data_IF_714137723670
#
_entry.id   IF_714137723670
#
_cell.length_a   1.000
_cell.length_b   1.000
_cell.length_c   1.000
_cell.angle_alpha   90.00
_cell.angle_beta   90.00
_cell.angle_gamma   90.00
#
_symmetry.space_group_name_H-M   'P 1'
#
loop_
_entity.id
_entity.type
_entity.pdbx_description
1 polymer ?
#
# COMPACT_ATOMS: atom_id res chain seq x y z
N UNK A 1 -18.59 -21.20 23.18
CA UNK A 1 -17.43 -20.19 23.68
C UNK A 1 -16.12 -20.62 22.83
N UNK A 2 -16.05 -21.26 22.56
CA UNK A 2 -14.15 -21.34 21.56
C UNK A 2 -14.69 -21.07 20.62
N UNK A 3 -15.62 -20.77 19.77
CA UNK A 3 -15.82 -20.77 18.39
C UNK A 3 -15.82 -19.02 18.26
N UNK A 4 -16.36 -18.00 19.18
CA UNK A 4 -16.75 -16.93 19.35
C UNK A 4 -15.08 -16.67 19.53
N UNK A 5 -14.61 -16.26 20.61
CA UNK A 5 -12.99 -15.71 20.99
C UNK A 5 -11.88 -16.35 20.10
N UNK A 6 -12.03 -17.24 19.23
CA UNK A 6 -11.34 -17.53 17.94
C UNK A 6 -11.74 -16.73 16.73
N UNK A 7 -12.66 -16.10 16.80
CA UNK A 7 -13.02 -15.55 15.31
C UNK A 7 -12.59 -13.89 15.63
N UNK A 8 -13.02 -13.09 17.21
CA UNK A 8 -12.26 -12.52 17.27
C UNK A 8 -11.43 -11.76 17.46
N UNK A 9 -10.49 -12.74 18.28
CA UNK A 9 -8.49 -12.61 17.61
C UNK A 9 -8.54 -12.54 16.51
N UNK A 10 -8.60 -12.98 15.64
CA UNK A 10 -8.67 -13.28 13.93
C UNK A 10 -8.87 -11.76 13.43
N UNK A 11 -9.88 -11.19 13.68
CA UNK A 11 -11.00 -9.79 13.46
C UNK A 11 -10.29 -8.48 14.33
N UNK A 12 -9.08 -8.88 14.95
CA UNK A 12 -8.42 -7.65 15.89
C UNK A 12 -7.03 -7.41 15.55
N UNK A 13 -6.86 -8.61 14.86
CA UNK A 13 -5.38 -8.55 14.36
C UNK A 13 -5.63 -7.92 12.75
N UNK A 14 -6.48 -8.23 12.32
CA UNK A 14 -7.00 -7.40 10.88
C UNK A 14 -7.21 -5.99 10.95
N UNK A 15 -7.35 -5.49 11.96
CA UNK A 15 -8.55 -4.11 12.26
C UNK A 15 -7.18 -3.32 12.76
N UNK A 16 -6.22 -3.82 13.76
CA UNK A 16 -5.57 -2.89 13.87
C UNK A 16 -4.81 -1.86 13.07
N UNK A 17 -4.07 -3.24 12.06
CA UNK A 17 -3.18 -2.84 11.18
C UNK A 17 -3.76 -1.40 10.42
N UNK A 18 -4.66 -1.46 10.20
CA UNK A 18 -5.63 -0.43 9.22
C UNK A 18 -5.69 1.05 10.03
N UNK A 19 -5.65 1.38 11.26
CA UNK A 19 -5.80 2.66 11.91
C UNK A 19 -4.09 2.88 11.84
N UNK A 20 -3.38 1.73 12.23
CA UNK A 20 -1.61 2.26 11.86
C UNK A 20 -1.43 3.31 11.05
N UNK A 21 -1.80 2.45 9.82
CA UNK A 21 -1.74 2.52 8.21
C UNK A 21 -1.99 3.79 7.73
N UNK A 22 -3.26 4.56 8.23
CA UNK A 22 -3.94 5.84 8.60
C UNK A 22 -2.91 6.93 9.48
N UNK A 23 -2.48 6.89 10.57
CA UNK A 23 -1.95 7.45 11.08
C UNK A 23 -0.23 7.63 10.46
N UNK A 24 0.15 6.74 10.04
CA UNK A 24 1.62 6.69 9.37
C UNK A 24 1.15 7.38 8.07
N UNK A 25 -0.04 7.50 7.30
CA UNK A 25 0.18 8.07 5.57
C UNK A 25 -0.15 9.28 5.95
N UNK A 26 -0.46 9.64 7.18
CA UNK A 26 -0.15 11.13 7.78
C UNK A 26 1.15 11.52 8.15
N UNK A 27 1.84 10.94 8.90
CA UNK A 27 3.27 11.13 9.10
C UNK A 27 3.72 11.10 7.70
N UNK A 28 3.63 9.90 6.73
CA UNK A 28 5.13 10.42 5.62
C UNK A 28 4.24 11.45 4.97
N UNK A 29 3.28 12.17 4.48
CA UNK A 29 2.88 13.09 4.26
C UNK A 29 3.65 14.63 5.17
N UNK A 30 3.51 14.32 6.10
CA UNK A 30 4.38 15.39 6.95
C UNK A 30 5.77 15.42 6.85
N UNK A 31 6.49 14.20 6.40
CA UNK A 31 7.55 13.78 6.37
C UNK A 31 8.14 14.55 4.90
N UNK A 32 7.02 14.27 3.92
CA UNK A 32 7.63 14.76 2.28
C UNK A 32 7.84 16.05 2.65
N UNK A 33 6.81 17.04 3.15
CA UNK A 33 6.72 18.65 3.34
C UNK A 33 7.99 18.88 4.01
N UNK A 34 8.29 18.05 5.33
CA UNK A 34 9.62 18.09 5.64
C UNK A 34 10.90 18.34 4.84
N UNK A 35 10.95 17.04 4.03
CA UNK A 35 12.22 17.02 3.30
C UNK A 35 11.82 17.83 1.95
N UNK A 36 10.76 17.92 1.59
CA UNK A 36 10.82 19.46 0.51
C UNK A 36 11.09 20.91 0.79
N UNK A 37 11.06 21.39 2.01
CA UNK A 37 11.29 22.12 2.84
C UNK A 37 13.25 22.38 2.72
N UNK A 38 13.33 21.16 3.51
CA UNK A 38 15.25 21.04 3.52
C UNK A 38 15.74 21.20 2.31
N UNK A 39 15.08 20.46 0.97
CA UNK A 39 15.60 20.60 0.14
C UNK A 39 15.60 22.32 -0.52
N UNK A 40 14.55 22.73 -0.49
CA UNK A 40 14.50 24.28 -1.06
C UNK A 40 15.56 25.22 -0.30
N UNK A 41 15.78 24.70 1.29
CA UNK A 41 16.81 25.64 1.78
C UNK A 41 18.18 25.22 1.21
N UNK A 42 18.37 23.60 1.43
CA UNK A 42 19.77 23.65 0.74
C UNK A 42 20.00 24.41 -1.12
N UNK A 43 18.77 23.90 -1.61
CA UNK A 43 19.06 24.90 -2.87
C UNK A 43 19.36 26.18 -2.83
N UNK A 44 18.58 26.75 -2.10
CA UNK A 44 19.15 28.44 -2.09
C UNK A 44 20.28 28.62 -1.22
N UNK A 45 20.63 27.66 -0.39
CA UNK A 45 22.38 28.00 -0.28
C UNK A 45 23.27 27.36 -1.19
N UNK A 46 23.12 26.43 -2.01
CA UNK A 46 23.58 26.18 -2.79
C UNK A 46 24.35 27.19 -3.80
N UNK A 47 22.88 28.31 -4.01
CA UNK A 47 22.74 28.78 -5.21
C UNK A 47 23.25 30.60 -4.65
N UNK A 48 23.75 30.47 -3.25
CA UNK A 48 24.22 31.88 -2.22
C UNK A 48 25.74 31.40 -2.47
N UNK A 49 26.17 30.16 -2.22
CA UNK A 49 27.06 29.84 -2.74
C UNK A 49 27.80 29.81 -3.65
N UNK A 50 27.22 29.80 -4.67
CA UNK A 50 27.58 29.70 -6.54
C UNK A 50 27.91 31.15 -6.71
N UNK A 51 27.24 32.43 -6.24
CA UNK A 51 27.05 33.68 -6.35
C UNK A 51 27.96 34.49 -5.57
N UNK A 52 28.50 33.78 -4.52
CA UNK A 52 29.39 33.98 -3.61
C UNK A 52 30.91 33.49 -4.22
N UNK A 53 30.41 32.45 -4.80
CA UNK A 53 32.01 32.12 -5.74
C UNK A 53 32.06 33.08 -7.35
N UNK A 54 31.28 33.60 -7.79
CA UNK A 54 31.61 34.38 -8.98
C UNK A 54 31.26 35.90 -8.75
N UNK A 55 31.83 36.63 -7.32
CA UNK A 55 32.25 37.62 -7.16
C UNK A 55 33.71 38.06 -8.09
N UNK A 56 33.50 38.52 -9.37
CA UNK A 56 34.25 39.82 -9.91
C UNK A 56 33.47 40.22 -11.30
N UNK A 57 32.85 41.17 -11.40
CA UNK A 57 32.58 41.99 -12.39
C UNK A 57 31.38 42.86 -12.78
N UNK A 58 31.29 44.21 -11.57
CA UNK A 58 30.07 44.56 -12.24
C UNK A 58 30.03 45.73 -13.45
N UNK A 59 28.76 45.77 -13.49
CA UNK A 59 28.81 47.19 -14.47
C UNK A 59 26.93 46.86 -14.88
N UNK A 60 26.63 48.24 -15.29
CA UNK A 60 25.30 49.02 -14.74
C UNK A 60 24.18 48.34 -16.04
N UNK A 61 23.09 48.60 -15.51
CA UNK A 61 21.97 49.39 -16.49
C UNK A 61 21.33 48.42 -17.42
N UNK A 62 20.19 48.15 -17.48
CA UNK A 62 18.78 48.74 -18.31
C UNK A 62 17.52 48.41 -17.78
N UNK A 63 16.74 48.76 -17.13
CA UNK A 63 15.36 48.58 -16.76
C UNK A 63 14.36 49.02 -18.13
N UNK A 64 14.66 48.37 -18.70
CA UNK A 64 13.51 47.91 -19.63
C UNK A 64 13.14 46.65 -20.56
N UNK A 65 12.21 46.41 -19.86
CA UNK A 65 11.53 44.99 -20.15
C UNK A 65 10.17 45.03 -19.91
N UNK A 66 9.37 44.79 -20.89
CA UNK A 66 8.01 44.59 -21.04
C UNK A 66 7.49 43.50 -19.79
N UNK A 67 6.10 43.59 -19.02
CA UNK A 67 5.84 43.06 -17.73
C UNK A 67 5.77 41.83 -18.46
N UNK A 68 6.36 41.00 -18.09
CA UNK A 68 6.47 39.46 -18.81
C UNK A 68 5.00 38.62 -18.17
N UNK A 69 4.39 38.53 -19.34
CA UNK A 69 3.14 37.68 -19.32
C UNK A 69 3.40 36.61 -18.05
N UNK A 70 2.53 36.68 -17.10
CA UNK A 70 2.40 35.77 -15.97
C UNK A 70 1.69 34.59 -16.93
N UNK A 71 3.40 33.07 -17.17
CA UNK A 71 2.80 32.24 -17.74
C UNK A 71 1.60 31.69 -16.71
N UNK A 72 0.66 31.74 -18.18
CA UNK A 72 -0.88 30.92 -17.07
C UNK A 72 -0.48 29.83 -16.50
N UNK A 73 -0.56 29.64 -15.28
CA UNK A 73 -0.22 28.29 -14.49
C UNK A 73 -1.23 26.62 -15.36
N UNK A 74 -0.56 26.07 -15.98
CA UNK A 74 -1.54 25.13 -16.61
C UNK A 74 -1.54 23.83 -15.47
N UNK A 75 -2.32 23.27 -14.41
CA UNK A 75 -2.47 22.01 -14.07
C UNK A 75 -2.32 21.18 -15.25
N UNK A 76 -1.62 19.90 -14.54
CA UNK A 76 -0.80 19.00 -14.79
C UNK A 76 -0.05 18.74 -16.05
N UNK A 77 0.29 20.48 -16.44
CA UNK A 77 1.88 20.48 -16.87
C UNK A 77 3.02 19.88 -16.11
N UNK A 78 3.85 18.83 -17.19
CA UNK A 78 5.04 18.28 -16.78
C UNK A 78 5.88 18.87 -17.89
N UNK A 79 5.81 19.90 -18.47
CA UNK A 79 6.78 20.11 -20.35
C UNK A 79 7.82 20.99 -19.35
N UNK A 80 8.16 21.13 -18.27
CA UNK A 80 9.47 21.85 -17.34
C UNK A 80 10.13 20.53 -16.86
N UNK A 81 9.47 19.35 -16.80
CA UNK A 81 10.50 18.11 -15.65
C UNK A 81 11.18 17.41 -17.32
N UNK A 82 12.60 17.57 -16.49
CA UNK A 82 13.84 16.92 -17.05
C UNK A 82 14.29 15.29 -16.34
N UNK A 83 14.99 14.23 -16.92
CA UNK A 83 15.57 13.19 -16.52
C UNK A 83 16.10 13.63 -15.21
N UNK A 84 17.53 14.77 -15.13
CA UNK A 84 18.10 15.17 -14.66
C UNK A 84 17.87 15.73 -13.11
N UNK A 85 16.06 16.25 -13.24
CA UNK A 85 15.63 16.73 -12.47
C UNK A 85 14.83 15.22 -11.23
N UNK A 86 14.64 14.47 -12.05
CA UNK A 86 14.11 13.08 -10.99
C UNK A 86 15.59 12.21 -10.79
N UNK A 87 16.77 12.75 -11.61
CA UNK A 87 18.24 12.09 -10.94
C UNK A 87 18.44 12.72 -9.82
N UNK A 88 18.70 14.10 -9.94
CA UNK A 88 18.69 14.97 -8.32
C UNK A 88 17.84 14.46 -7.85
N UNK A 89 16.39 14.35 -7.59
CA UNK A 89 15.72 14.02 -6.45
C UNK A 89 15.92 12.24 -6.37
N UNK A 90 16.48 11.59 -6.94
CA UNK A 90 16.51 9.75 -6.27
C UNK A 90 18.01 9.90 -5.85
N UNK A 91 18.90 10.90 -6.21
CA UNK A 91 20.24 10.96 -5.47
C UNK A 91 20.21 11.61 -3.62
N UNK A 92 19.60 12.28 -3.79
CA UNK A 92 19.14 12.84 -2.74
C UNK A 92 17.84 12.38 -1.83
N UNK A 93 16.84 11.97 -2.19
CA UNK A 93 15.73 11.10 -1.57
C UNK A 93 15.91 9.92 -1.15
N UNK A 94 16.45 8.97 -2.19
CA UNK A 94 15.88 7.58 -2.01
C UNK A 94 17.12 6.81 -0.97
N UNK A 95 16.74 5.79 0.00
CA UNK A 95 17.58 4.91 -0.13
C UNK A 95 17.93 4.04 -0.66
N UNK A 96 19.21 3.43 -0.23
CA UNK A 96 19.73 2.27 -1.18
C UNK A 96 19.27 1.36 -1.35
N UNK A 97 17.86 0.66 -0.70
CA UNK A 97 17.02 -0.63 -1.93
C UNK A 97 16.22 0.23 -2.74
N UNK A 98 15.66 1.23 -2.20
CA UNK A 98 14.81 2.36 -3.25
C UNK A 98 16.13 2.48 -4.76
N UNK A 99 16.75 2.96 -4.48
CA UNK A 99 17.60 3.47 -5.90
C UNK A 99 18.26 1.94 -6.65
N UNK A 100 18.53 0.60 -5.68
CA UNK A 100 18.20 -0.80 -6.95
C UNK A 100 16.95 -0.61 -6.92
N UNK A 101 15.65 -0.59 -6.89
CA UNK A 101 14.26 -0.87 -7.02
C UNK A 101 14.34 -0.19 -8.76
N UNK A 102 14.89 1.31 -8.52
CA UNK A 102 15.33 2.37 -9.38
C UNK A 102 15.37 1.33 -10.85
N UNK A 103 16.97 1.26 -10.44
CA UNK A 103 17.76 0.51 -11.39
C UNK A 103 16.94 -0.82 -12.29
N UNK A 104 16.39 -1.54 -11.22
CA UNK A 104 15.78 -2.70 -12.13
C UNK A 104 14.10 -2.99 -12.59
N UNK A 105 13.77 -0.91 -13.18
CA UNK A 105 12.63 -0.95 -13.59
C UNK A 105 12.54 -1.54 -14.57
N UNK A 106 13.52 -1.84 -15.22
CA UNK A 106 13.05 -2.42 -16.76
C UNK A 106 12.61 -4.41 -16.89
N UNK A 107 12.51 -4.80 -15.58
CA UNK A 107 12.06 -6.00 -15.41
C UNK A 107 10.66 -6.18 -15.91
N UNK A 108 10.28 -6.94 -17.00
CA UNK A 108 8.80 -7.14 -17.16
C UNK A 108 8.02 -7.91 -16.10
N UNK A 109 8.37 -8.80 -15.42
CA UNK A 109 7.47 -9.02 -13.71
C UNK A 109 8.62 -8.84 -12.35
N UNK A 110 7.91 -7.44 -11.63
CA UNK A 110 8.80 -7.66 -10.31
C UNK A 110 7.76 -8.43 -9.53
N UNK A 111 8.37 -8.68 -8.64
CA UNK A 111 7.64 -9.44 -7.73
C UNK A 111 8.52 -9.15 -6.22
N UNK A 112 8.01 -8.76 -5.49
CA UNK A 112 9.12 -8.12 -4.60
C UNK A 112 8.07 -8.19 -2.88
N UNK A 113 8.84 -9.25 -2.06
CA UNK A 113 8.42 -9.00 -0.27
C UNK A 113 9.61 -8.50 0.32
N UNK A 114 8.26 -7.55 0.65
CA UNK A 114 9.36 -6.26 1.54
C UNK A 114 8.66 -6.20 3.34
N UNK A 115 9.44 -5.86 3.88
CA UNK A 115 9.29 -5.53 5.36
C UNK A 115 7.93 -4.47 5.53
N UNK A 116 7.33 -4.18 6.61
CA UNK A 116 6.15 -3.07 6.51
C UNK A 116 7.17 -2.29 6.98
N UNK A 117 6.64 -0.48 6.43
CA UNK A 117 6.98 0.19 7.08
C UNK A 117 8.85 0.51 6.40
N UNK A 118 8.72 0.29 5.66
CA UNK A 118 9.83 1.17 4.59
C UNK A 118 9.56 1.83 3.56
N UNK A 119 8.18 2.48 3.54
CA UNK A 119 8.13 3.31 2.32
C UNK A 119 8.30 2.84 0.88
N UNK A 120 7.69 1.60 0.30
CA UNK A 120 7.51 1.15 -0.77
C UNK A 120 6.53 1.45 -1.21
N UNK A 121 5.24 1.55 -0.86
CA UNK A 121 3.92 2.74 -1.90
C UNK A 121 4.96 3.93 -1.90
N UNK A 122 5.49 4.98 -0.91
CA UNK A 122 5.41 6.00 -1.67
C UNK A 122 6.73 5.83 -2.70
N UNK A 123 7.91 4.92 -2.58
CA UNK A 123 8.51 5.15 -3.41
C UNK A 123 7.69 4.51 -4.98
N UNK A 124 7.00 3.54 -4.97
CA UNK A 124 6.15 3.28 -6.10
C UNK A 124 5.39 3.97 -6.83
N UNK A 125 5.04 5.16 -5.77
CA UNK A 125 4.24 6.37 -6.85
C UNK A 125 5.42 7.63 -7.15
N UNK A 126 6.46 7.23 -6.33
CA UNK A 126 7.76 8.35 -7.60
C UNK A 126 7.74 7.50 -8.80
N UNK A 127 8.52 6.47 -8.41
CA UNK A 127 8.83 5.76 -9.98
C UNK A 127 7.77 5.62 -10.72
N UNK A 128 6.46 5.86 -10.41
CA UNK A 128 5.31 5.75 -11.24
C UNK A 128 5.36 7.10 -12.09
N UNK A 129 5.41 7.92 -11.34
CA UNK A 129 5.59 9.23 -11.52
C UNK A 129 6.65 9.89 -12.86
N UNK A 130 7.93 9.09 -12.33
CA UNK A 130 8.93 9.21 -13.24
C UNK A 130 8.73 8.54 -14.56
N UNK A 131 8.49 7.88 -14.70
CA UNK A 131 7.84 6.94 -16.19
C UNK A 131 6.83 7.13 -16.63
N UNK A 132 6.17 8.10 -16.44
CA UNK A 132 4.74 8.72 -16.89
C UNK A 132 5.25 9.86 -17.46
N UNK A 133 5.95 10.73 -16.57
CA UNK A 133 6.66 11.72 -16.96
C UNK A 133 7.70 11.56 -18.80
N UNK A 134 8.49 10.77 -18.05
CA UNK A 134 9.54 10.52 -19.10
C UNK A 134 8.95 10.10 -20.47
N UNK A 135 8.39 8.80 -20.16
CA UNK A 135 7.62 7.51 -20.91
C UNK A 135 6.24 8.03 -21.82
N UNK A 136 5.30 8.94 -21.51
CA UNK A 136 4.03 9.10 -21.75
C UNK A 136 3.17 7.88 -21.64
N UNK A 137 3.68 6.79 -20.98
CA UNK A 137 3.16 5.70 -20.85
C UNK A 137 2.07 5.38 -19.60
N UNK A 138 0.75 4.93 -19.55
CA UNK A 138 -0.38 4.68 -18.63
C UNK A 138 0.44 4.00 -17.49
N UNK A 139 0.24 4.50 -16.09
CA UNK A 139 0.56 3.44 -14.88
C UNK A 139 -1.02 3.45 -14.15
N UNK A 140 -1.28 2.39 -13.37
CA UNK A 140 -2.28 1.52 -13.28
C UNK A 140 -2.00 1.04 -11.77
N UNK A 141 -2.45 1.53 -10.37
CA UNK A 141 -2.32 1.22 -9.03
C UNK A 141 -3.38 0.35 -8.98
N UNK A 142 -3.20 -1.18 -8.61
CA UNK A 142 -4.51 -2.43 -8.56
C UNK A 142 -4.07 -2.36 -6.97
N UNK A 143 -5.14 -2.02 -5.94
CA UNK A 143 -5.12 -2.24 -4.75
C UNK A 143 -6.05 -3.10 -4.35
N UNK A 144 -5.96 -3.75 -3.27
CA UNK A 144 -7.17 -4.46 -2.52
C UNK A 144 -8.26 -3.82 -2.04
N UNK A 145 -8.71 -2.57 -2.25
CA UNK A 145 -9.31 -1.58 -1.98
C UNK A 145 -9.51 -0.10 -2.77
N UNK A 146 -10.54 0.48 -2.91
CA UNK A 146 -10.52 2.16 -3.31
C UNK A 146 -9.64 3.19 -2.89
N UNK A 147 -9.90 2.95 -1.26
CA UNK A 147 -9.34 3.88 -0.26
C UNK A 147 -7.86 3.72 -0.30
N UNK A 148 -7.23 2.38 -0.49
CA UNK A 148 -5.42 1.81 -0.63
C UNK A 148 -4.95 2.79 -1.81
N UNK A 149 -5.72 2.53 -3.00
CA UNK A 149 -5.39 3.12 -4.26
C UNK A 149 -5.44 4.51 -3.97
N UNK A 150 -5.95 5.38 -3.58
CA UNK A 150 -5.90 6.51 -3.46
C UNK A 150 -4.96 7.26 -2.51
N UNK A 151 -3.86 6.07 -1.76
CA UNK A 151 -2.80 6.56 -0.84
C UNK A 151 -1.83 6.49 -2.19
N UNK A 152 -1.53 6.26 -2.80
CA UNK A 152 -0.71 6.31 -4.24
C UNK A 152 -0.97 7.61 -5.10
N UNK A 153 -2.32 8.05 -4.89
CA UNK A 153 -2.47 9.10 -5.47
C UNK A 153 -1.81 10.07 -4.58
N UNK A 154 -2.24 10.35 -3.26
CA UNK A 154 -1.97 10.95 -2.62
C UNK A 154 -0.52 11.67 -2.57
N UNK A 155 0.46 10.36 -2.59
CA UNK A 155 1.93 10.45 -2.63
C UNK A 155 2.51 11.13 -4.15
N UNK A 156 1.26 10.78 -5.18
CA UNK A 156 1.85 11.26 -6.45
C UNK A 156 1.94 12.85 -5.92
N UNK A 157 0.30 12.96 -5.91
CA UNK A 157 -0.09 15.01 -6.15
C UNK A 157 1.02 15.85 -4.92
N UNK A 158 1.43 14.83 -4.09
CA UNK A 158 2.50 15.63 -3.01
C UNK A 158 4.02 15.46 -3.56
N UNK A 159 4.22 14.31 -4.25
CA UNK A 159 5.55 14.60 -4.39
C UNK A 159 5.68 15.37 -5.76
N UNK A 160 4.36 15.01 -6.55
CA UNK A 160 4.79 16.50 -7.78
C UNK A 160 4.35 17.71 -7.62
N UNK A 161 3.38 18.67 -6.17
CA UNK A 161 3.44 19.56 -6.26
C UNK A 161 4.64 19.80 -5.09
N UNK A 162 5.36 19.24 -4.19
CA UNK A 162 6.34 19.93 -3.16
C UNK A 162 7.77 19.46 -3.51
N UNK A 163 8.18 18.96 -4.72
CA UNK A 163 9.47 18.84 -5.26
C UNK A 163 9.21 19.79 -6.66
N UNK A 164 8.61 19.25 -7.06
CA UNK A 164 8.46 19.69 -8.83
C UNK A 164 7.87 20.87 -9.26
N UNK A 165 6.98 21.60 -7.97
CA UNK A 165 6.15 22.86 -8.19
C UNK A 165 4.63 22.21 -8.88
N UNK A 166 4.29 21.31 -9.37
CA UNK A 166 3.31 20.96 -10.23
C UNK A 166 2.31 20.30 -9.45
N UNK A 167 0.97 21.15 -9.96
CA UNK A 167 -0.48 20.49 -9.30
C UNK A 167 -0.70 20.13 -9.87
N UNK A 168 -1.02 18.27 -9.49
CA UNK A 168 -1.84 17.55 -10.19
C UNK A 168 -3.20 17.16 -9.88
N UNK A 169 -3.80 17.47 -11.09
CA UNK A 169 -5.50 16.74 -10.79
C UNK A 169 -6.03 16.36 -11.28
N UNK A 170 -7.83 15.87 -11.66
CA UNK A 170 -8.52 14.26 -12.04
C UNK A 170 -8.28 13.45 -11.43
N UNK A 171 -9.25 12.43 -11.69
CA UNK A 171 -9.49 10.74 -12.04
C UNK A 171 -9.50 10.45 -12.80
N UNK A 172 -8.91 9.83 -13.56
CA UNK A 172 -7.43 9.46 -13.54
C UNK A 172 -6.49 10.86 -14.01
N UNK A 173 -5.53 10.89 -13.48
CA UNK A 173 -4.74 12.41 -13.55
C UNK A 173 -4.50 11.47 -14.72
N UNK A 174 -4.42 12.95 -15.70
CA UNK A 174 -3.48 12.92 -16.95
C UNK A 174 -2.58 13.88 -17.39
N UNK A 175 -1.90 14.27 -17.61
CA UNK A 175 -0.51 14.63 -17.43
C UNK A 175 -0.19 15.03 -19.10
N UNK A 176 0.36 16.48 -19.41
CA UNK A 176 0.44 16.94 -20.64
C UNK A 176 0.95 16.83 -21.91
N UNK A 177 1.72 15.27 -21.75
CA UNK A 177 1.80 14.67 -22.40
C UNK A 177 1.30 13.02 -22.62
N UNK A 178 0.38 13.11 -22.07
CA UNK A 178 -0.79 11.85 -22.36
C UNK A 178 -0.95 11.21 -21.50
N UNK A 179 0.09 10.55 -20.73
CA UNK A 179 -0.01 9.75 -19.78
C UNK A 179 -0.87 9.38 -18.74
N UNK A 180 -1.42 8.37 -18.07
CA UNK A 180 -2.60 8.71 -17.07
C UNK A 180 -2.43 7.89 -16.25
N UNK A 181 -2.81 8.01 -15.01
CA UNK A 181 -2.13 7.64 -13.88
C UNK A 181 -3.92 7.38 -13.02
N UNK A 182 -3.84 5.78 -13.01
CA UNK A 182 -5.34 5.07 -12.96
C UNK A 182 -5.42 5.05 -11.28
N UNK A 183 -6.30 4.67 -10.55
CA UNK A 183 -6.16 3.80 -9.02
C UNK A 183 -7.58 3.58 -9.43
N UNK A 184 -7.43 1.97 -9.14
CA UNK A 184 -8.14 1.06 -9.09
C UNK A 184 -8.54 -0.02 -8.25
N UNK A 185 -9.13 -0.59 -7.72
CA UNK A 185 -9.36 -1.91 -6.93
C UNK A 185 -10.04 -3.08 -7.52
N UNK A 186 -10.00 -3.94 -7.08
CA UNK A 186 -10.52 -5.63 -7.40
C UNK A 186 -11.34 -6.07 -8.37
N UNK A 187 -12.78 -4.58 -8.58
CA UNK A 187 -13.78 -4.45 -8.99
C UNK A 187 -13.97 -5.39 -10.91
N UNK A 188 -14.29 -6.36 -11.15
CA UNK A 188 -14.07 -6.69 -12.28
C UNK A 188 -14.92 -5.81 -13.27
N UNK A 189 -16.09 -4.78 -13.20
CA UNK A 189 -16.62 -3.69 -14.01
C UNK A 189 -15.29 -2.65 -14.49
N UNK A 190 -14.73 -2.47 -14.02
CA UNK A 190 -13.48 -1.24 -13.68
C UNK A 190 -11.69 -1.99 -14.26
N UNK A 191 -11.62 -3.23 -14.29
CA UNK A 191 -9.76 -3.01 -14.14
C UNK A 191 -9.91 -3.67 -15.69
N UNK A 192 -10.40 -4.21 -16.22
CA UNK A 192 -9.71 -4.88 -17.21
C UNK A 192 -9.90 -4.08 -18.35
N UNK A 193 -10.54 -3.15 -18.88
CA UNK A 193 -10.48 -1.89 -20.17
C UNK A 193 -8.93 -1.16 -20.06
N UNK A 194 -8.32 -1.20 -19.56
CA UNK A 194 -7.12 -0.31 -19.17
C UNK A 194 -5.94 -1.46 -19.31
N UNK A 195 -4.72 -0.75 -20.12
CA UNK A 195 -3.30 -1.50 -20.07
C UNK A 195 -2.27 0.06 -19.93
N UNK A 196 -1.23 -0.57 -18.94
CA UNK A 196 -0.35 0.00 -18.47
C UNK A 196 0.72 -0.50 -18.06
N UNK A 197 1.56 0.05 -17.38
CA UNK A 197 2.54 -0.57 -16.32
C UNK A 197 1.63 -0.69 -14.75
N UNK A 198 1.54 -1.69 -14.38
CA UNK A 198 1.05 -2.05 -13.35
C UNK A 198 1.82 -2.35 -12.09
N UNK A 199 1.22 -1.71 -10.69
CA UNK A 199 1.66 -1.66 -9.41
C UNK A 199 0.41 -2.63 -8.64
N UNK A 200 0.60 -3.61 -8.23
CA UNK A 200 0.01 -4.28 -7.66
C UNK A 200 0.26 -3.85 -5.97
N UNK A 201 -0.12 -3.55 -5.35
CA UNK A 201 0.28 -3.72 -4.46
C UNK A 201 -0.36 -4.51 -2.95
N UNK A 202 0.21 -4.48 -1.75
CA UNK A 202 -0.25 -6.05 -0.49
C UNK A 202 -1.16 -7.33 -0.90
N UNK A 203 -0.38 -7.98 -2.29
CA UNK A 203 -1.07 -8.54 -2.30
C UNK A 203 -1.54 -10.16 -1.92
N UNK A 204 -0.03 -9.84 -0.69
CA UNK A 204 -0.84 -10.97 0.40
C UNK A 204 -2.07 -11.03 1.31
N UNK A 205 -2.44 -9.73 1.19
CA UNK A 205 -3.59 -8.93 1.70
C UNK A 205 -4.85 -8.85 1.45
N UNK A 206 -4.37 -9.79 0.04
CA UNK A 206 -5.94 -9.44 -0.82
C UNK A 206 -6.80 -10.64 -1.32
N UNK A 207 -7.69 -11.14 -0.42
CA UNK A 207 -8.47 -11.59 0.04
C UNK A 207 -9.26 -13.13 -1.34
N UNK A 208 -9.05 -12.37 -2.39
CA UNK A 208 -9.45 -12.95 -3.67
C UNK A 208 -8.24 -12.83 -4.83
N UNK A 209 -6.87 -13.13 -4.07
CA UNK A 209 -5.30 -13.14 -4.88
C UNK A 209 -5.68 -13.56 -6.31
N UNK A 210 -6.47 -14.85 -6.58
CA UNK A 210 -6.28 -15.24 -7.69
C UNK A 210 -6.79 -14.27 -9.05
N UNK A 211 -7.96 -13.71 -8.07
CA UNK A 211 -9.15 -12.73 -9.27
C UNK A 211 -7.88 -11.42 -9.72
N UNK A 212 -7.71 -10.88 -8.60
CA UNK A 212 -6.49 -9.79 -8.80
C UNK A 212 -4.96 -10.15 -9.96
N UNK A 213 -4.80 -11.64 -9.54
CA UNK A 213 -4.13 -12.05 -10.86
C UNK A 213 -4.38 -11.90 -11.74
N UNK A 214 -5.46 -12.60 -12.16
CA UNK A 214 -6.22 -12.76 -13.75
C UNK A 214 -6.35 -11.38 -13.96
N UNK A 215 -7.41 -10.01 -13.25
CA UNK A 215 -7.25 -8.78 -13.94
C UNK A 215 -5.98 -8.28 -14.30
N UNK A 216 -4.80 -8.42 -13.14
CA UNK A 216 -3.25 -8.06 -13.71
C UNK A 216 -2.69 -8.82 -14.68
N UNK A 217 -2.46 -10.03 -15.04
CA UNK A 217 -2.34 -10.36 -15.92
C UNK A 217 -2.66 -9.92 -17.61
N UNK A 218 -4.24 -9.97 -17.49
CA UNK A 218 -5.16 -9.27 -18.75
C UNK A 218 -4.70 -8.16 -18.70
N UNK A 219 -4.15 -6.98 -17.81
CA UNK A 219 -4.18 -6.01 -18.18
C UNK A 219 -2.27 -5.47 -18.78
N UNK A 220 -1.37 -6.38 -18.36
CA UNK A 220 -0.57 -6.26 -18.89
C UNK A 220 0.02 -7.33 -20.01
N UNK A 221 -1.02 -7.78 -20.69
CA UNK A 221 -1.17 -8.88 -21.87
C UNK A 221 0.09 -8.34 -22.85
N UNK A 222 0.43 -6.99 -23.08
CA UNK A 222 1.82 -6.42 -24.06
C UNK A 222 2.97 -6.43 -23.47
N UNK A 223 3.88 -7.14 -24.14
CA UNK A 223 5.26 -7.31 -23.52
C UNK A 223 5.84 -5.67 -23.34
N UNK A 224 5.80 -5.08 -24.04
CA UNK A 224 5.53 -3.40 -23.37
C UNK A 224 5.52 -3.18 -21.83
N UNK A 225 4.46 -3.54 -21.42
CA UNK A 225 3.83 -3.26 -20.03
C UNK A 225 4.04 -4.53 -19.23
N UNK A 226 4.82 -3.80 -17.99
CA UNK A 226 5.24 -4.52 -16.97
C UNK A 226 4.32 -4.18 -15.37
N UNK A 227 4.60 -5.45 -14.72
CA UNK A 227 4.25 -5.80 -13.53
C UNK A 227 4.77 -5.78 -12.40
N UNK A 228 4.35 -4.88 -11.35
CA UNK A 228 5.46 -5.10 -10.22
C UNK A 228 4.37 -5.16 -9.19
N UNK A 229 4.68 -6.48 -8.54
CA UNK A 229 4.07 -6.76 -7.56
C UNK A 229 4.97 -7.15 -6.28
N UNK A 230 4.50 -5.96 -5.45
CA UNK A 230 5.13 -5.46 -3.71
C UNK A 230 4.08 -5.87 -2.60
N UNK A 231 4.40 -6.70 -1.46
CA UNK A 231 3.82 -7.08 -0.57
C UNK A 231 4.37 -7.21 0.97
N UNK A 232 3.81 -7.06 2.18
CA UNK A 232 4.44 -7.92 3.62
C UNK A 232 4.25 -8.98 3.28
N UNK A 233 4.63 -10.50 3.80
CA UNK A 233 3.92 -11.74 4.33
C UNK A 233 3.35 -11.45 4.83
N UNK A 234 1.91 -12.73 4.66
CA UNK A 234 1.02 -12.79 5.49
C UNK A 234 1.23 -14.87 5.72
N UNK A 235 0.00 -15.58 5.35
CA UNK A 235 0.30 -16.74 6.05
C UNK A 235 1.04 -17.67 4.85
N UNK A 236 1.58 -18.91 4.70
CA UNK A 236 1.77 -19.83 4.25
C UNK A 236 0.71 -20.40 3.51
N UNK A 237 -1.00 -20.21 3.94
CA UNK A 237 -2.01 -20.60 3.32
C UNK A 237 -2.42 -19.59 2.57
N UNK A 238 -1.89 -18.51 2.57
CA UNK A 238 -2.89 -17.58 1.66
C UNK A 238 -2.44 -18.47 0.19
N UNK A 239 -3.90 -18.25 -0.75
CA UNK A 239 -3.57 -18.46 -2.12
C UNK A 239 -2.60 -17.94 -3.22
N UNK A 240 -1.46 -16.33 -2.46
CA UNK A 240 -0.65 -15.84 -2.98
C UNK A 240 0.39 -16.72 -2.88
N UNK A 241 0.58 -17.42 -1.74
CA UNK A 241 2.18 -18.29 -1.25
C UNK A 241 2.70 -19.11 -2.44
N UNK A 242 1.66 -19.90 -3.05
CA UNK A 242 2.12 -20.67 -4.73
C UNK A 242 2.72 -19.94 -5.59
N UNK A 243 2.08 -18.84 -5.50
CA UNK A 243 2.61 -17.85 -6.83
C UNK A 243 4.18 -17.06 -6.56
N UNK A 244 4.35 -16.46 -4.97
CA UNK A 244 4.98 -16.27 -4.57
C UNK A 244 6.59 -17.61 -4.35
N UNK A 245 6.38 -18.39 -4.28
CA UNK A 245 7.25 -19.71 -4.28
C UNK A 245 7.66 -20.41 -5.53
N UNK A 246 6.59 -19.75 -6.23
CA UNK A 246 6.86 -20.09 -7.78
C UNK A 246 6.15 -22.22 -7.97
N UNK A 247 5.41 -22.60 -6.74
CA UNK A 247 4.57 -23.65 -6.47
C UNK A 247 3.43 -23.77 -7.86
N UNK A 248 2.94 -22.88 -7.86
CA UNK A 248 1.66 -22.45 -9.10
C UNK A 248 2.32 -22.68 -10.41
N UNK A 249 3.66 -22.11 -10.89
CA UNK A 249 4.16 -22.45 -11.95
C UNK A 249 4.28 -23.67 -12.39
N UNK A 250 5.03 -24.28 -11.30
CA UNK A 250 5.34 -25.90 -11.33
C UNK A 250 4.11 -26.45 -11.74
N UNK A 251 3.12 -26.46 -11.20
CA UNK A 251 1.56 -27.18 -11.02
C UNK A 251 2.07 -28.74 -11.02
N UNK A 252 1.13 -29.45 -12.33
CA UNK A 252 1.38 -30.99 -12.24
C UNK A 252 2.52 -30.91 -13.36
N UNK A 253 3.46 -29.81 -13.99
CA UNK A 253 4.17 -30.40 -15.05
C UNK A 253 5.33 -31.40 -14.37
N UNK A 254 6.00 -32.25 -15.00
CA UNK A 254 6.93 -32.79 -14.74
C UNK A 254 8.34 -32.10 -14.74
N UNK A 255 8.47 -31.46 -15.67
CA UNK A 255 9.57 -30.72 -16.48
C UNK A 255 9.64 -29.87 -15.47
N UNK A 256 9.05 -29.38 -14.86
CA UNK A 256 9.32 -27.97 -13.88
C UNK A 256 9.31 -28.77 -12.53
N UNK A 257 8.96 -29.76 -12.27
CA UNK A 257 8.86 -29.81 -10.67
C UNK A 257 10.09 -30.21 -9.86
N UNK A 258 11.17 -30.22 -10.65
CA UNK A 258 12.32 -30.43 -10.03
C UNK A 258 13.12 -29.35 -10.28
N UNK A 259 13.09 -28.47 -10.63
CA UNK A 259 13.11 -26.71 -11.29
C UNK A 259 13.52 -25.92 -10.07
N UNK A 260 15.06 -25.67 -9.52
CA UNK A 260 15.00 -25.14 -8.64
C UNK A 260 14.96 -23.69 -8.30
N UNK A 261 14.40 -23.51 -7.46
CA UNK A 261 13.96 -21.25 -7.35
C UNK A 261 15.21 -21.11 -6.88
N UNK A 262 15.85 -19.62 -6.47
CA UNK A 262 16.45 -19.11 -5.53
C UNK A 262 16.18 -19.14 -4.34
N UNK A 263 16.92 -19.36 -3.19
CA UNK A 263 16.54 -19.18 -1.95
C UNK A 263 16.35 -17.63 -1.37
N UNK A 264 16.32 -18.08 -0.48
CA UNK A 264 15.42 -16.60 0.68
C UNK A 264 16.98 -15.97 0.31
N UNK A 265 17.86 -15.81 0.99
CA UNK A 265 19.03 -15.15 0.78
C UNK A 265 19.47 -14.97 -0.58
N UNK A 266 19.26 -15.55 -1.37
CA UNK A 266 19.73 -15.29 -2.67
C UNK A 266 18.93 -14.37 -3.15
N UNK A 267 17.54 -13.91 -2.97
CA UNK A 267 16.54 -13.68 -3.38
C UNK A 267 16.59 -11.50 -2.46
N UNK A 268 17.34 -11.94 -1.18
CA UNK A 268 17.95 -10.65 -0.16
C UNK A 268 18.68 -9.70 -0.70
N UNK A 269 19.71 -10.39 -1.71
CA UNK A 269 21.47 -9.73 -1.74
C UNK A 269 21.12 -8.83 -3.00
N UNK A 270 19.88 -8.62 -3.25
CA UNK A 270 19.58 -7.80 -4.43
C UNK A 270 18.97 -8.47 -5.74
N UNK A 271 18.15 -9.74 -5.55
CA UNK A 271 17.07 -9.88 -6.29
C UNK A 271 17.68 -10.99 -7.29
N UNK A 272 16.92 -12.03 -7.84
CA UNK A 272 16.95 -13.09 -8.91
C UNK A 272 16.10 -12.86 -10.26
N UNK A 273 16.53 -13.63 -10.65
CA UNK A 273 15.70 -13.86 -12.11
C UNK A 273 15.72 -14.99 -11.98
N UNK A 274 14.14 -15.28 -11.75
CA UNK A 274 13.00 -16.76 -11.65
C UNK A 274 13.02 -17.66 -12.70
N UNK A 275 12.99 -18.78 -12.49
CA UNK A 275 12.38 -19.71 -13.64
C UNK A 275 10.91 -19.02 -14.18
N UNK A 276 10.21 -19.42 -13.62
CA UNK A 276 8.64 -18.29 -14.52
C UNK A 276 9.13 -17.07 -14.99
N UNK A 277 10.04 -17.01 -15.20
CA UNK A 277 9.76 -15.35 -15.69
C UNK A 277 9.77 -14.14 -14.96
N UNK A 278 9.79 -14.09 -13.39
CA UNK A 278 9.57 -13.41 -12.76
C UNK A 278 10.92 -13.12 -11.90
N UNK A 279 11.01 -11.70 -11.85
CA UNK A 279 12.74 -11.08 -11.02
C UNK A 279 11.95 -10.83 -9.58
N UNK A 280 12.58 -11.85 -8.77
CA UNK A 280 11.71 -11.72 -7.03
C UNK A 280 13.29 -11.07 -6.30
N UNK A 281 12.53 -10.37 -5.49
CA UNK A 281 13.80 -9.46 -4.05
C UNK A 281 12.80 -9.35 -3.30
N UNK A 282 13.40 -9.75 -1.81
CA UNK A 282 13.27 -9.63 -0.58
C UNK A 282 14.05 -8.14 0.17
N UNK A 283 13.75 -7.69 0.72
CA UNK A 283 13.60 -6.40 1.50
C UNK A 283 13.47 -6.14 3.00
N UNK A 284 13.83 -6.86 3.99
CA UNK A 284 13.91 -6.95 5.30
C UNK A 284 14.08 -5.30 5.99
N UNK A 285 13.73 -5.22 7.70
CA UNK A 285 13.77 -4.23 7.37
C UNK A 285 15.20 -4.12 7.92
N UNK A 286 16.48 -4.96 8.32
CA UNK A 286 17.66 -4.78 8.54
C UNK A 286 18.50 -4.32 6.88
N UNK A 287 17.95 -4.96 6.25
CA UNK A 287 18.57 -4.53 4.36
C UNK A 287 18.11 -3.25 4.11
N UNK A 288 16.94 -2.94 4.40
CA UNK A 288 16.38 -1.44 4.95
C UNK A 288 17.53 -0.50 5.19
N UNK A 289 17.70 -0.59 6.63
CA UNK A 289 18.62 -0.17 7.63
C UNK A 289 20.22 -0.02 6.94
N UNK A 290 19.98 -1.07 6.67
CA UNK A 290 21.68 -1.14 5.89
C UNK A 290 22.18 -0.26 4.50
N UNK A 291 20.86 0.03 3.81
CA UNK A 291 20.34 0.69 2.67
C UNK A 291 20.33 2.48 3.29
N UNK A 292 20.72 2.75 4.40
CA UNK A 292 20.29 4.19 5.15
C UNK A 292 18.81 4.61 5.93
N UNK A 293 18.20 3.54 5.50
CA UNK A 293 16.54 3.98 6.15
C UNK A 293 16.96 4.37 7.36
N UNK A 294 16.70 5.40 7.72
CA UNK A 294 16.42 6.14 8.94
C UNK A 294 15.30 6.12 10.04
N UNK A 295 14.42 5.89 9.41
CA UNK A 295 13.00 6.24 10.33
C UNK A 295 12.22 5.00 10.85
N UNK A 296 12.89 4.43 11.57
CA UNK A 296 12.41 3.71 12.15
C UNK A 296 13.70 2.94 13.06
N UNK A 297 13.86 2.62 14.41
CA UNK A 297 14.42 1.94 15.21
C UNK A 297 14.11 0.43 15.31
N UNK A 298 14.93 -0.60 15.11
CA UNK A 298 15.17 -1.98 14.88
C UNK A 298 14.85 -2.27 16.28
N UNK A 299 15.69 -1.89 17.38
CA UNK A 299 15.82 -2.43 18.86
C UNK A 299 13.93 -1.99 19.64
N UNK A 300 13.64 -0.45 19.33
CA UNK A 300 12.27 -0.50 19.59
C UNK A 300 11.24 -1.06 19.48
N UNK A 301 11.19 -1.70 17.85
CA UNK A 301 10.39 -2.95 17.21
C UNK A 301 10.59 -4.28 17.97
N UNK A 302 12.06 -4.72 17.95
CA UNK A 302 12.27 -5.63 19.06
C UNK A 302 11.76 -6.18 20.19
N UNK A 303 11.76 -4.70 20.93
CA UNK A 303 11.19 -4.57 22.36
C UNK A 303 9.88 -4.51 22.51
N UNK A 304 8.79 -4.53 21.39
CA UNK A 304 7.73 -3.94 20.85
C UNK A 304 6.46 -5.45 20.67
N UNK A 305 7.17 -5.68 19.77
CA UNK A 305 6.67 -7.03 19.06
C UNK A 305 7.40 -8.28 19.52
N UNK A 306 6.33 -9.29 19.59
CA UNK A 306 6.98 -10.70 20.09
C UNK A 306 7.84 -11.17 18.97
N UNK A 307 8.97 -12.34 19.02
CA UNK A 307 9.67 -12.53 17.88
C UNK A 307 9.00 -13.13 16.89
N UNK A 308 8.11 -13.60 16.82
CA UNK A 308 7.24 -14.09 15.39
C UNK A 308 6.58 -12.79 14.69
N UNK A 309 5.76 -12.24 15.62
CA UNK A 309 5.04 -11.09 15.04
C UNK A 309 6.11 -10.01 14.07
N UNK A 310 7.24 -10.07 15.15
CA UNK A 310 8.45 -9.21 14.30
C UNK A 310 9.29 -9.69 13.18
N UNK A 311 9.04 -10.77 13.38
CA UNK A 311 9.63 -11.71 11.97
C UNK A 311 8.89 -11.51 10.76
N UNK A 312 7.67 -11.72 11.07
CA UNK A 312 6.64 -11.44 10.00
C UNK A 312 6.61 -10.26 9.69
N UNK A 313 6.29 -9.29 10.05
CA UNK A 313 5.66 -7.76 10.22
C UNK A 313 7.55 -7.13 9.64
N UNK A 314 8.69 -7.53 10.09
CA UNK A 314 9.88 -6.64 9.81
C UNK A 314 11.23 -7.55 8.98
N UNK A 315 11.02 -8.45 9.15
CA UNK A 315 11.96 -9.28 8.27
C UNK A 315 11.44 -10.89 7.06
N UNK A 316 10.61 -10.60 6.47
CA UNK A 316 9.73 -11.02 5.28
C UNK A 316 9.65 -12.53 5.97
N UNK A 317 9.35 -13.10 7.07
CA UNK A 317 9.09 -14.37 7.32
C UNK A 317 7.46 -14.61 7.29
N UNK A 318 7.04 -15.41 6.50
CA UNK A 318 5.46 -16.21 6.65
C UNK A 318 5.87 -17.14 7.80
N UNK A 319 3.95 -16.83 7.95
CA UNK A 319 3.50 -17.69 9.27
C UNK A 319 3.25 -19.12 8.66
N UNK A 320 3.69 -19.95 9.47
CA UNK A 320 3.21 -20.90 9.84
C UNK A 320 1.30 -20.94 9.91
N UNK A 321 1.00 -21.53 9.57
CA UNK A 321 -0.92 -21.61 10.02
C UNK A 321 -0.80 -22.64 11.17
N UNK A 322 0.17 -23.53 11.43
CA UNK A 322 0.05 -25.07 12.10
C UNK A 322 -0.61 -24.33 13.64
N UNK A 323 -0.95 -23.12 14.31
CA UNK A 323 -1.24 -22.50 15.13
C UNK A 323 -2.88 -22.06 15.32
N UNK A 324 -3.13 -21.99 13.53
CA UNK A 324 -4.73 -21.23 13.75
C UNK A 324 -5.82 -22.34 13.88
N UNK A 325 -6.90 -22.09 14.78
CA UNK A 325 -7.86 -22.80 14.82
C UNK A 325 -8.77 -23.30 13.50
N UNK A 326 -8.81 -22.37 12.78
CA UNK A 326 -9.84 -22.27 11.36
C UNK A 326 -8.29 -22.06 10.51
N UNK A 327 -8.54 -22.83 9.00
CA UNK A 327 -8.10 -23.17 7.62
C UNK A 327 -8.30 -21.33 6.97
N UNK A 328 -7.66 -20.53 6.65
CA UNK A 328 -7.87 -19.66 6.02
C UNK A 328 -9.10 -19.59 4.75
N UNK A 329 -9.01 -21.16 4.00
CA UNK A 329 -10.03 -21.07 3.31
C UNK A 329 -12.00 -21.04 3.79
N UNK A 330 -11.99 -21.35 4.94
CA UNK A 330 -13.14 -21.85 5.79
C UNK A 330 -13.77 -20.11 5.93
N UNK A 331 -12.17 -19.55 6.81
CA UNK A 331 -12.81 -18.15 6.43
C UNK A 331 -13.24 -17.47 5.10
N UNK A 332 -12.39 -17.26 4.44
CA UNK A 332 -12.76 -16.69 2.75
C UNK A 332 -14.49 -17.21 2.48
N UNK A 333 -14.65 -18.26 2.54
CA UNK A 333 -15.88 -18.44 2.20
C UNK A 333 -17.17 -18.24 3.41
N UNK A 334 -16.59 -17.28 4.64
CA UNK A 334 -17.36 -16.52 5.70
C UNK A 334 -17.53 -14.51 5.06
N UNK A 335 -16.29 -14.39 4.17
CA UNK A 335 -16.07 -13.19 3.93
C UNK A 335 -17.30 -12.43 2.86
N UNK A 336 -18.26 -11.07 3.66
CA UNK A 336 -20.06 -11.38 2.87
C UNK A 336 -19.60 -9.47 3.19
N UNK A 337 -19.77 -8.76 2.61
CA UNK A 337 -20.30 -7.25 2.90
C UNK A 337 -21.63 -7.22 3.34
N UNK A 338 -22.17 -6.71 4.79
CA UNK A 338 -22.86 -6.90 5.53
C UNK A 338 -23.84 -5.93 4.58
N UNK A 339 -23.66 -4.52 3.84
CA UNK A 339 -24.60 -3.69 2.90
C UNK A 339 -25.35 -4.50 1.97
N UNK A 340 -24.95 -6.11 1.85
CA UNK A 340 -25.68 -6.64 0.90
C UNK A 340 -26.76 -7.55 1.54
N UNK A 341 -27.18 -7.36 2.64
CA UNK A 341 -27.94 -7.85 3.18
C UNK A 341 -29.49 -6.87 3.55
N UNK A 342 -30.68 -7.60 2.37
CA UNK A 342 -31.67 -6.81 2.29
C UNK A 342 -32.30 -6.67 3.56
N UNK A 343 -32.24 -7.06 4.80
CA UNK A 343 -32.50 -7.41 6.18
C UNK A 343 -32.51 -6.81 6.99
N UNK A 344 -31.02 -6.25 7.14
CA UNK A 344 -30.52 -5.58 8.16
C UNK A 344 -30.55 -3.75 7.98
N UNK A 345 -31.31 -2.74 8.53
CA UNK A 345 -30.93 -1.62 7.80
C UNK A 345 -29.88 -1.06 9.27
N UNK A 346 -28.84 -0.82 9.46
CA UNK A 346 -28.01 0.07 10.63
C UNK A 346 -28.47 1.39 11.15
N UNK A 347 -29.28 1.80 10.27
CA UNK A 347 -29.73 3.08 10.69
C UNK A 347 -30.82 3.01 11.85
N UNK A 348 -31.30 2.03 11.94
CA UNK A 348 -32.73 1.93 11.86
C UNK A 348 -32.83 1.98 13.33
N UNK A 349 -34.01 2.56 13.90
CA UNK A 349 -34.20 1.82 15.54
C UNK A 349 -34.68 0.50 15.75
N UNK A 350 -34.82 -0.63 15.06
CA UNK A 350 -34.13 -1.95 15.35
C UNK A 350 -33.77 -2.94 13.85
N UNK A 351 -32.06 -2.96 13.78
CA UNK A 351 -31.84 -2.86 12.67
C UNK A 351 -32.04 -3.77 11.93
N UNK A 352 -32.31 -4.94 12.64
CA UNK A 352 -32.79 -6.28 12.28
C UNK A 352 -34.45 -6.74 12.69
N UNK A 353 -34.67 -5.71 12.72
CA UNK A 353 -36.09 -6.12 12.86
C UNK A 353 -36.35 -6.75 14.81
N UNK A 354 -37.45 -7.63 14.40
CA UNK A 354 -37.82 -8.74 15.86
C UNK A 354 -37.19 -10.02 15.70
N UNK A 355 -36.14 -9.83 15.18
CA UNK A 355 -35.56 -10.94 14.68
C UNK A 355 -34.48 -11.11 15.81
N UNK A 356 -34.67 -12.26 16.55
CA UNK A 356 -33.06 -12.99 17.33
C UNK A 356 -31.57 -12.28 16.76
N UNK A 357 -31.17 -12.02 17.92
CA UNK A 357 -29.86 -11.67 17.61
C UNK A 357 -29.02 -12.33 19.11
N UNK A 358 -27.91 -12.36 18.86
CA UNK A 358 -26.89 -12.71 20.06
C UNK A 358 -25.55 -11.89 20.05
N UNK A 359 -25.66 -11.53 21.54
CA UNK A 359 -24.38 -10.37 21.37
C UNK A 359 -22.91 -11.49 22.08
N UNK A 360 -22.08 -11.41 21.67
CA UNK A 360 -20.81 -11.70 21.96
C UNK A 360 -19.73 -10.71 22.78
N UNK A 361 -19.25 -10.62 23.63
CA UNK A 361 -18.65 -9.68 24.73
C UNK A 361 -17.06 -10.52 24.95
N UNK A 362 -15.99 -10.06 24.38
CA UNK A 362 -14.57 -10.27 24.47
C UNK A 362 -13.81 -8.85 25.21
N UNK A 363 -13.40 -9.04 26.72
CA UNK A 363 -13.01 -8.17 27.73
C UNK A 363 -11.82 -8.16 27.42
N UNK A 364 -10.97 -7.22 26.66
CA UNK A 364 -9.27 -7.16 27.14
C UNK A 364 -9.00 -6.79 28.78
N UNK A 365 -7.82 -7.76 28.74
CA UNK A 365 -7.24 -7.74 30.64
C UNK A 365 -6.24 -6.38 30.37
N UNK A 366 -5.12 -6.43 29.09
CA UNK A 366 -4.32 -5.30 29.41
C UNK A 366 -3.54 -5.45 27.81
N UNK A 367 -3.83 -4.08 27.11
CA UNK A 367 -2.86 -3.63 25.81
C UNK A 367 -4.03 -3.98 24.46
N UNK A 368 -4.81 -5.04 25.25
CA UNK A 368 -5.47 -5.16 23.75
C UNK A 368 -7.24 -4.38 24.14
N UNK A 369 -8.00 -4.28 22.54
CA UNK A 369 -8.87 -3.37 22.42
C UNK A 369 -10.01 -4.57 22.82
N UNK A 370 -10.76 -4.25 23.53
CA UNK A 370 -11.85 -4.79 23.72
C UNK A 370 -13.06 -5.09 22.68
N UNK A 371 -14.08 -5.90 22.48
CA UNK A 371 -15.06 -6.35 20.72
C UNK A 371 -16.11 -6.38 21.50
N UNK A 372 -16.97 -5.91 20.85
CA UNK A 372 -18.46 -6.71 21.09
C UNK A 372 -19.02 -7.08 19.92
N UNK A 373 -19.57 -7.97 19.07
CA UNK A 373 -20.13 -8.51 17.87
C UNK A 373 -21.50 -8.81 18.34
N UNK A 374 -22.57 -8.80 17.38
CA UNK A 374 -23.62 -8.71 17.86
C UNK A 374 -23.68 -9.77 16.44
N UNK A 375 -24.63 -10.74 16.67
CA UNK A 375 -25.04 -11.94 15.44
C UNK A 375 -26.49 -12.23 15.15
N UNK A 376 -26.68 -12.70 14.30
CA UNK A 376 -27.75 -13.04 13.67
C UNK A 376 -27.78 -14.96 13.40
N UNK A 377 -28.55 -15.55 14.71
CA UNK A 377 -28.47 -16.68 14.61
C UNK A 377 -29.04 -17.24 13.76
N UNK A 378 -28.77 -18.75 12.58
CA UNK A 378 -30.25 -19.09 11.62
C UNK A 378 -31.29 -19.51 12.43
N UNK A 379 -32.47 -19.02 11.29
CA UNK A 379 -33.92 -19.20 11.78
C UNK A 379 -34.58 -20.33 11.43
N UNK A 380 -33.71 -20.70 10.18
CA UNK A 380 -34.09 -22.66 9.91
C UNK A 380 -33.17 -22.96 9.92
N UNK A 381 -32.88 -24.37 10.02
CA UNK A 381 -31.78 -25.23 9.52
C UNK A 381 -31.30 -25.21 8.30
N UNK A 382 -29.93 -25.12 8.47
CA UNK A 382 -29.22 -25.19 7.12
C UNK A 382 -28.76 -23.17 6.86
N UNK A 383 -29.74 -22.56 7.29
CA UNK A 383 -29.46 -21.43 7.39
C UNK A 383 -27.97 -20.89 8.07
N UNK A 384 -27.14 -19.73 7.26
CA UNK A 384 -25.56 -19.32 8.13
C UNK A 384 -25.88 -18.56 9.27
N UNK A 385 -24.73 -18.07 10.35
CA UNK A 385 -24.69 -17.47 11.37
C UNK A 385 -24.45 -15.92 10.16
N UNK A 386 -24.94 -14.78 11.00
CA UNK A 386 -24.46 -13.59 10.20
C UNK A 386 -23.84 -12.35 11.24
N UNK A 387 -22.60 -11.83 10.43
CA UNK A 387 -22.01 -10.89 12.03
C UNK A 387 -22.83 -9.40 11.62
N UNK A 388 -23.46 -9.13 12.25
CA UNK A 388 -24.39 -7.67 12.14
C UNK A 388 -23.51 -6.35 12.05
N UNK A 389 -22.56 -7.16 13.43
CA UNK A 389 -22.05 -5.38 13.82
C UNK A 389 -21.22 -6.10 14.63
N UNK A 390 -19.78 -4.75 14.65
CA UNK A 390 -18.72 -5.59 15.28
C UNK A 390 -18.22 -3.89 15.95
N UNK A 391 -18.22 -3.72 17.24
CA UNK A 391 -17.49 -2.57 17.88
C UNK A 391 -16.64 -2.70 18.39
N UNK A 392 -15.26 -1.84 18.13
CA UNK A 392 -14.00 -2.34 18.59
C UNK A 392 -14.33 -0.87 20.28
N UNK A 393 -13.68 -1.69 21.31
CA UNK A 393 -13.80 -0.32 22.55
C UNK A 393 -12.34 0.03 22.76
N UNK A 394 -11.50 0.85 22.52
CA UNK A 394 -10.63 1.52 22.60
C UNK A 394 -10.56 2.22 23.99
N UNK A 395 -9.56 2.14 24.72
CA UNK A 395 -9.27 2.60 26.25
C UNK A 395 -9.36 4.39 26.09
N UNK A 396 -9.46 5.00 24.91
CA UNK A 396 -8.84 6.73 24.65
C UNK A 396 -10.65 7.70 24.67
N UNK A 397 -10.84 7.88 25.75
CA UNK A 397 -11.75 9.11 25.51
C UNK A 397 -12.95 8.93 25.39
N UNK A 398 -13.73 8.38 26.07
CA UNK A 398 -15.39 8.78 26.43
C UNK A 398 -15.57 10.58 26.72
N UNK A 399 -15.28 11.13 25.14
CA UNK A 399 -16.23 12.54 24.73
C UNK A 399 -17.03 11.93 24.14
N UNK A 400 -18.35 11.36 25.22
CA UNK A 400 -19.84 11.21 25.07
C UNK A 400 -20.28 12.43 24.77
N UNK A 401 -20.49 12.95 23.16
CA UNK A 401 -21.43 13.31 22.73
C UNK A 401 -23.08 12.75 22.70
N UNK A 402 -23.07 12.78 24.50
CA UNK A 402 -24.55 12.80 25.26
C UNK A 402 -25.29 14.10 24.78
N UNK A 403 -25.62 14.93 23.78
CA UNK A 403 -26.79 15.83 24.17
C UNK A 403 -27.72 14.57 24.27
N UNK A 404 -28.28 14.37 25.34
CA UNK A 404 -29.80 13.89 25.95
C UNK A 404 -31.22 13.60 24.92
N UNK A 405 -31.90 13.14 24.70
CA UNK A 405 -33.04 12.85 24.65
C UNK A 405 -33.54 11.70 26.06
N UNK A 406 -33.76 11.22 27.05
CA UNK A 406 -34.01 10.07 27.70
C UNK A 406 -35.76 9.85 27.29
N UNK A 407 -35.68 8.59 26.36
CA UNK A 407 -37.10 7.98 26.71
C UNK A 407 -37.47 6.33 26.67
N UNK A 408 -36.87 6.34 27.94
CA UNK A 408 -37.48 5.06 28.67
C UNK A 408 -38.04 3.94 27.95
N UNK A 409 -37.89 2.73 28.49
CA UNK A 409 -38.38 1.41 28.48
C UNK A 409 -37.59 0.49 27.47
#
# INVERSE_FOLDING_TARGET
MRLIDALFCSVSEIIRPFFEQEELDRLINHHIKLMAQQNKHAEKLAQAKAQNQSGYSNDNESDDGEPRKKKRYRKNDISELTEEQFQQFADNMLFGYQKHLRNNIKKSIRNILKSRQIGATWYFAFEALENAVLTGDPQIFLSASKPQAEVFRSYIVNIAEQFFGITLTGNPIRLSNGAELRFLSTNKNTAQSYSGHLYCDEYFWVPNFKHLNEVASAMATHDKWRTTYFSTPSSKTHPAYPFWTGDEWRGNEKERKNVKFPTFKEMQDGGRDCPDGQWRYVITLEDAIKGGFNLASIDKLRNRYNKDTFNMLYMCVFVDSGASVFKYNDLEKCWVDVGLWEDHFPDEPRPFGNREVWGGYDPARSGDTSAFAILAPPSVPGERFRVLAVYLLARYGMETSSKKNPRTL
#
